data_IF_177448815353
#
_entry.id   IF_177448815353
#
_cell.length_a   1.000
_cell.length_b   1.000
_cell.length_c   1.000
_cell.angle_alpha   90.00
_cell.angle_beta   90.00
_cell.angle_gamma   90.00
#
_symmetry.space_group_name_H-M   'P 1'
#
loop_
_entity.id
_entity.type
_entity.pdbx_description
1 polymer ?
#
# COMPACT_ATOMS: atom_id res chain seq x y z
N UNK A 1 3.59 -0.49 -2.46
CA UNK A 1 3.40 0.04 -1.51
C UNK A 1 2.66 1.18 -1.25
N UNK A 2 1.86 1.87 -0.55
CA UNK A 2 0.95 2.55 -0.34
C UNK A 2 2.03 3.98 -0.13
N UNK A 3 1.73 5.45 -0.39
CA UNK A 3 2.36 6.62 0.26
C UNK A 3 0.91 7.27 0.46
N UNK A 4 1.21 7.78 1.85
CA UNK A 4 0.09 8.25 2.81
C UNK A 4 -1.07 9.04 1.90
N UNK A 5 -0.41 10.27 0.67
CA UNK A 5 -0.69 10.81 0.13
C UNK A 5 -1.68 10.18 -0.96
N UNK A 6 -1.17 9.10 -1.45
CA UNK A 6 -2.02 7.91 -2.37
C UNK A 6 -3.50 7.49 -1.63
N UNK A 7 -3.15 6.87 -0.32
CA UNK A 7 -3.94 6.48 0.56
C UNK A 7 -5.38 7.63 0.87
N UNK A 8 -5.28 8.64 1.38
CA UNK A 8 -5.82 9.87 1.20
C UNK A 8 -6.70 9.82 -0.18
N UNK A 9 -6.34 9.91 -1.58
CA UNK A 9 -6.77 10.06 -2.72
C UNK A 9 -7.46 9.16 -3.34
N UNK A 10 -7.56 7.33 -2.34
CA UNK A 10 -8.38 6.65 -3.06
C UNK A 10 -9.44 7.10 -3.22
N UNK A 11 -9.88 6.30 -4.42
CA UNK A 11 -11.46 6.15 -4.43
C UNK A 11 -12.00 4.97 -4.47
N UNK A 12 -13.58 4.94 -4.47
CA UNK A 12 -14.18 3.45 -4.55
C UNK A 12 -14.00 2.91 -5.70
N UNK A 13 -13.89 3.75 -7.19
CA UNK A 13 -13.59 3.50 -8.20
C UNK A 13 -12.08 3.05 -8.37
N UNK A 14 -11.63 2.87 -7.70
CA UNK A 14 -9.81 2.74 -7.64
C UNK A 14 -10.01 1.31 -6.75
N UNK A 15 -10.61 0.63 -6.61
CA UNK A 15 -10.81 -0.52 -5.98
C UNK A 15 -11.52 -1.77 -6.57
N UNK A 16 -11.16 -2.94 -6.68
CA UNK A 16 -11.65 -4.29 -6.57
C UNK A 16 -11.75 -5.19 -5.44
N UNK A 17 -13.14 -5.01 -4.95
CA UNK A 17 -13.13 -5.86 -3.46
C UNK A 17 -14.34 -6.43 -3.81
N UNK A 18 -14.49 -7.08 -5.01
CA UNK A 18 -15.69 -7.94 -5.56
C UNK A 18 -15.46 -9.38 -4.70
N UNK A 19 -16.95 -10.30 -4.38
CA UNK A 19 -16.08 -11.48 -3.64
C UNK A 19 -15.78 -12.35 -4.43
N UNK A 20 -15.78 -12.44 -5.95
CA UNK A 20 -14.82 -12.80 -6.67
C UNK A 20 -13.71 -12.62 -6.90
N UNK A 21 -13.23 -11.38 -6.28
CA UNK A 21 -11.58 -10.97 -6.55
C UNK A 21 -11.18 -11.52 -5.11
N UNK A 22 -11.94 -11.48 -3.96
CA UNK A 22 -11.35 -11.64 -2.87
C UNK A 22 -11.26 -13.06 -2.60
N UNK A 23 -12.16 -14.19 -2.87
CA UNK A 23 -12.45 -15.36 -3.09
C UNK A 23 -10.91 -16.13 -4.24
N UNK A 24 -10.27 -15.55 -4.81
CA UNK A 24 -9.11 -15.51 -5.80
C UNK A 24 -8.11 -15.09 -5.28
N UNK A 25 -8.49 -14.41 -4.58
CA UNK A 25 -6.75 -13.60 -3.77
C UNK A 25 -6.26 -12.42 -4.60
N UNK A 26 -7.27 -12.15 -5.83
CA UNK A 26 -7.01 -10.83 -6.83
C UNK A 26 -7.26 -9.63 -6.31
N UNK A 27 -8.24 -9.50 -5.09
CA UNK A 27 -8.58 -8.08 -4.49
C UNK A 27 -7.33 -7.16 -4.69
N UNK A 28 -7.20 -5.84 -4.92
CA UNK A 28 -6.65 -4.56 -5.04
C UNK A 28 -7.10 -3.37 -5.18
N UNK A 29 -6.17 -2.35 -4.79
CA UNK A 29 -6.59 -0.92 -4.98
C UNK A 29 -5.58 -0.40 -5.84
N UNK A 30 -6.18 0.25 -6.91
CA UNK A 30 -5.59 1.03 -8.17
C UNK A 30 -4.95 2.50 -7.55
N UNK A 31 -3.42 2.43 -7.43
CA UNK A 31 -3.16 3.84 -7.32
C UNK A 31 -2.85 5.10 -8.42
N UNK A 32 -3.87 5.68 -8.61
CA UNK A 32 -3.24 6.95 -9.47
C UNK A 32 -3.92 8.07 -9.48
N UNK A 33 -4.04 8.21 -8.06
CA UNK A 33 -4.69 9.86 -7.80
C UNK A 33 -3.59 9.96 -6.11
N UNK A 34 -3.41 11.12 -5.79
CA UNK A 34 -3.18 11.39 -4.46
C UNK A 34 -3.34 12.38 -4.26
N UNK A 35 -3.88 13.00 -2.99
CA UNK A 35 -4.53 14.02 -1.83
C UNK A 35 -2.83 15.20 -2.04
N UNK A 36 -3.01 15.96 -2.00
CA UNK A 36 -1.63 16.94 -1.73
C UNK A 36 -2.36 18.33 -1.19
N UNK A 37 -1.30 18.60 -0.20
CA UNK A 37 -1.97 20.13 0.38
C UNK A 37 -0.89 21.13 -0.48
N UNK A 38 -1.25 22.04 -0.68
CA UNK A 38 -0.36 22.51 -2.07
C UNK A 38 -0.77 24.31 -1.65
N UNK A 39 0.21 25.61 -1.94
CA UNK A 39 -0.31 26.96 -1.66
C UNK A 39 -1.22 27.47 -2.39
N UNK A 40 -2.31 28.04 -2.20
CA UNK A 40 -3.13 28.96 -3.51
C UNK A 40 -1.95 29.29 -4.98
N UNK A 41 -1.18 30.21 -4.19
CA UNK A 41 -0.42 30.31 -5.95
C UNK A 41 0.10 29.56 -6.33
N UNK A 42 0.87 28.38 -5.74
CA UNK A 42 1.34 27.19 -6.89
C UNK A 42 -0.31 26.59 -7.55
N UNK A 43 -1.47 26.69 -7.34
CA UNK A 43 -2.75 25.96 -7.56
C UNK A 43 -2.94 27.04 -9.24
N UNK A 44 -2.53 28.13 -9.24
CA UNK A 44 -2.11 29.02 -10.40
C UNK A 44 -1.13 28.99 -11.04
N UNK A 45 -0.30 28.30 -10.41
CA UNK A 45 0.56 28.09 -11.51
C UNK A 45 1.03 26.94 -11.97
N UNK A 46 0.01 25.95 -11.00
CA UNK A 46 0.17 23.96 -11.79
C UNK A 46 -0.75 23.83 -13.02
N UNK A 47 -0.28 24.07 -13.78
CA UNK A 47 -1.26 23.61 -15.36
C UNK A 47 -2.13 22.66 -14.88
N UNK A 48 -3.42 23.23 -15.13
CA UNK A 48 -4.31 22.65 -14.86
C UNK A 48 -4.62 21.04 -15.31
N UNK A 49 -3.76 20.83 -15.95
CA UNK A 49 -3.97 18.79 -16.55
C UNK A 49 -3.58 18.23 -15.72
N UNK A 50 -2.69 18.51 -14.42
CA UNK A 50 -2.58 17.49 -13.13
C UNK A 50 -3.58 17.70 -11.97
N UNK A 51 -4.04 18.74 -11.57
CA UNK A 51 -5.28 18.55 -10.53
C UNK A 51 -6.71 18.11 -11.21
N UNK A 52 -6.91 16.96 -10.53
CA UNK A 52 -8.20 16.77 -10.67
C UNK A 52 -10.07 17.47 -9.85
N UNK A 53 -9.33 17.66 -8.43
CA UNK A 53 -10.27 18.22 -7.66
C UNK A 53 -9.55 19.69 -7.00
N UNK A 54 -9.99 20.62 -6.56
CA UNK A 54 -9.50 21.10 -6.04
C UNK A 54 -10.74 21.53 -4.61
N UNK A 55 -10.09 20.61 -3.15
CA UNK A 55 -10.91 20.48 -2.54
C UNK A 55 -11.25 22.08 -1.37
N UNK A 56 -12.63 22.21 -1.11
CA UNK A 56 -13.03 23.78 -0.35
C UNK A 56 -11.76 23.59 0.69
N UNK A 57 -11.65 24.88 1.12
CA UNK A 57 -10.65 25.31 2.33
C UNK A 57 -12.15 25.82 3.31
N UNK A 58 -11.78 24.73 4.58
CA UNK A 58 -12.38 25.33 5.67
C UNK A 58 -12.39 26.49 6.66
N UNK A 59 -11.14 27.47 6.07
CA UNK A 59 -11.31 28.66 6.73
C UNK A 59 -10.31 29.74 5.83
N UNK A 60 -11.08 30.62 5.92
CA UNK A 60 -11.11 31.48 4.76
C UNK A 60 -9.85 32.35 4.26
N UNK A 61 -9.00 32.50 5.39
CA UNK A 61 -7.75 32.82 5.42
C UNK A 61 -6.09 31.73 5.33
N UNK A 62 -6.58 30.52 4.95
CA UNK A 62 -5.61 29.64 4.63
C UNK A 62 -4.63 29.86 3.23
N UNK A 63 -3.59 29.87 3.47
CA UNK A 63 -2.21 30.26 2.25
C UNK A 63 -2.26 28.72 1.39
N UNK A 64 -3.38 27.90 2.05
CA UNK A 64 -2.81 26.32 1.29
C UNK A 64 -4.34 25.74 1.15
N UNK A 65 -4.31 25.20 0.07
CA UNK A 65 -5.41 23.83 -0.26
C UNK A 65 -5.47 22.95 -0.83
N UNK A 66 -5.87 21.85 -0.58
CA UNK A 66 -5.93 20.82 -0.72
C UNK A 66 -6.55 19.96 -1.95
N UNK A 67 -5.88 19.65 -2.89
CA UNK A 67 -5.83 19.09 -4.14
C UNK A 67 -5.91 17.68 -4.60
N UNK A 68 -7.01 16.75 -5.33
CA UNK A 68 -6.59 15.76 -5.63
C UNK A 68 -5.83 16.07 -7.04
N UNK A 69 -4.79 14.81 -7.28
CA UNK A 69 -4.00 15.51 -8.44
C UNK A 69 -3.60 14.28 -8.74
N UNK A 70 -3.38 13.72 -10.20
CA UNK A 70 -2.41 12.82 -10.77
C UNK A 70 -1.22 12.89 -10.26
N UNK A 71 -0.56 11.34 -10.41
CA UNK A 71 0.51 11.42 -10.03
C UNK A 71 1.66 12.10 -11.02
N UNK A 72 2.67 12.15 -10.79
CA UNK A 72 3.60 13.42 -11.54
C UNK A 72 4.66 11.90 -12.53
N UNK A 73 4.69 11.08 -12.45
CA UNK A 73 4.94 10.23 -13.37
C UNK A 73 4.03 8.82 -13.94
N UNK A 74 3.47 8.34 -15.03
CA UNK A 74 3.08 7.17 -15.17
C UNK A 74 3.82 6.33 -14.73
N UNK A 75 4.80 5.69 -14.24
CA UNK A 75 5.45 4.61 -13.39
C UNK A 75 4.81 4.72 -12.11
N UNK A 76 4.08 5.85 -11.46
CA UNK A 76 3.74 5.95 -9.86
C UNK A 76 1.83 5.74 -10.29
N UNK A 77 1.27 5.12 -11.71
CA UNK A 77 0.15 4.32 -11.67
C UNK A 77 0.77 2.87 -11.32
N UNK A 78 0.00 1.79 -10.45
CA UNK A 78 -0.13 1.02 -9.97
C UNK A 78 -1.53 -0.04 -9.78
N UNK A 79 -1.71 -1.60 -9.62
CA UNK A 79 -2.43 -2.07 -8.82
C UNK A 79 -1.32 -2.35 -7.54
N UNK A 80 -1.66 -2.82 -6.48
CA UNK A 80 -1.43 -3.09 -5.14
C UNK A 80 -2.36 -4.20 -4.81
N UNK A 81 -2.40 -5.63 -4.90
CA UNK A 81 -3.10 -6.27 -4.52
C UNK A 81 -3.05 -6.64 -2.88
N UNK A 82 -4.13 -6.72 -2.35
CA UNK A 82 -4.47 -6.36 -0.82
C UNK A 82 -5.15 -7.90 -0.49
N UNK A 83 -5.06 -8.30 1.04
CA UNK A 83 -5.54 -9.39 1.99
C UNK A 83 -6.61 -9.53 1.42
N UNK A 84 -7.35 -10.73 1.43
CA UNK A 84 -8.88 -10.39 2.32
C UNK A 84 -9.33 -9.66 2.89
N UNK A 85 -8.85 -9.90 4.33
CA UNK A 85 -9.03 -9.15 5.32
C UNK A 85 -9.10 -7.53 5.72
N UNK A 86 -7.90 -6.82 4.69
CA UNK A 86 -8.07 -6.07 4.02
C UNK A 86 -9.11 -5.20 3.28
N UNK A 87 -9.82 -6.32 2.20
CA UNK A 87 -10.63 -5.96 1.48
C UNK A 87 -12.09 -6.25 2.24
N UNK A 88 -12.16 -6.98 2.92
CA UNK A 88 -13.42 -6.87 4.31
C UNK A 88 -13.62 -5.71 4.86
N UNK A 89 -12.51 -5.47 5.79
CA UNK A 89 -12.18 -3.33 6.38
C UNK A 89 -12.57 -2.91 5.34
N UNK A 90 -13.20 -2.67 4.00
CA UNK A 90 -12.57 -1.63 3.20
C UNK A 90 -14.45 -1.87 2.53
N UNK A 91 -14.98 -3.02 2.57
CA UNK A 91 -16.31 -3.16 2.19
C UNK A 91 -17.17 -2.91 3.86
N UNK A 92 -16.56 -2.62 4.84
CA UNK A 92 -17.37 -2.48 6.25
C UNK A 92 -16.92 -1.04 6.11
N UNK A 93 -15.99 -0.23 5.51
CA UNK A 93 -15.84 1.28 5.28
C UNK A 93 -16.70 1.60 4.81
N UNK A 94 -16.85 0.90 3.17
CA UNK A 94 -17.65 1.50 2.57
C UNK A 94 -19.46 1.70 2.85
N UNK A 95 -19.99 0.74 3.85
CA UNK A 95 -21.16 0.32 4.19
C UNK A 95 -21.48 1.77 5.62
N UNK A 96 -20.41 1.83 6.27
CA UNK A 96 -20.58 2.79 7.41
C UNK A 96 -20.97 4.26 6.67
N UNK A 97 -19.91 4.09 5.63
CA UNK A 97 -20.07 5.23 4.86
C UNK A 97 -21.28 5.83 3.95
N UNK A 98 -22.19 4.79 3.46
CA UNK A 98 -23.29 4.93 2.67
C UNK A 98 -24.45 4.95 3.41
N UNK A 99 -24.44 4.74 4.92
CA UNK A 99 -25.58 4.98 5.94
C UNK A 99 -25.16 6.46 6.51
N UNK A 100 -23.90 6.96 6.46
CA UNK A 100 -23.90 8.66 6.93
C UNK A 100 -24.01 9.24 5.30
N UNK A 101 -23.94 8.67 4.43
CA UNK A 101 -24.34 9.55 2.99
C UNK A 101 -26.22 10.02 2.74
N UNK A 102 -26.74 8.76 3.71
CA UNK A 102 -27.91 8.45 3.50
C UNK A 102 -28.74 9.07 5.21
N UNK A 103 -28.06 9.03 6.29
CA UNK A 103 -28.63 9.98 7.16
C UNK A 103 -28.31 11.59 6.96
N UNK A 104 -27.23 12.21 6.27
CA UNK A 104 -26.67 13.07 6.08
C UNK A 104 -27.89 13.98 4.81
N UNK A 105 -27.97 13.35 4.41
CA UNK A 105 -28.23 13.92 2.94
C UNK A 105 -27.51 14.47 1.98
N UNK A 106 -28.18 16.14 2.25
CA UNK A 106 -27.51 17.03 1.12
C UNK A 106 -26.35 17.83 2.17
N UNK A 107 -25.98 17.56 3.47
CA UNK A 107 -25.19 17.82 4.47
C UNK A 107 -23.78 17.21 3.50
N UNK A 108 -23.94 15.59 3.61
CA UNK A 108 -22.67 15.31 2.57
C UNK A 108 -22.11 15.78 1.38
N UNK A 109 -20.65 16.22 1.29
CA UNK A 109 -20.25 16.48 -0.33
C UNK A 109 -19.92 14.76 -0.70
N UNK A 110 -20.19 14.02 -1.45
CA UNK A 110 -19.67 13.03 -2.22
C UNK A 110 -18.52 13.20 -3.20
N UNK A 111 -17.62 13.06 -2.77
CA UNK A 111 -16.04 12.88 -3.80
C UNK A 111 -15.67 11.93 -3.64
N UNK A 112 -16.61 11.09 -3.34
CA UNK A 112 -16.00 9.12 -3.90
C UNK A 112 -14.76 9.31 -3.17
N UNK A 113 -14.58 9.66 -2.25
CA UNK A 113 -13.35 9.04 -1.21
C UNK A 113 -13.33 8.26 -0.61
N UNK A 114 -12.48 7.03 -0.40
CA UNK A 114 -12.27 5.71 0.86
C UNK A 114 -12.36 6.83 1.79
N UNK A 115 -10.78 7.65 2.47
CA UNK A 115 -10.57 8.35 3.47
C UNK A 115 -11.30 9.64 3.50
N UNK A 116 -12.61 9.62 3.55
CA UNK A 116 -13.19 10.95 4.05
C UNK A 116 -13.78 10.89 5.39
N UNK A 117 -14.02 12.07 6.12
CA UNK A 117 -14.74 12.46 6.78
C UNK A 117 -16.40 12.06 7.20
N UNK A 118 -17.14 12.38 8.34
CA UNK A 118 -18.88 12.40 8.42
C UNK A 118 -18.82 12.81 7.28
N UNK A 119 -18.45 14.20 7.19
CA UNK A 119 -19.29 15.27 5.69
C UNK A 119 -18.53 15.10 4.23
N UNK A 120 -17.73 13.84 4.10
CA UNK A 120 -17.48 13.63 2.87
C UNK A 120 -15.88 14.37 2.08
N UNK A 121 -15.22 15.42 2.89
CA UNK A 121 -14.49 15.92 2.98
C UNK A 121 -12.62 15.12 2.88
N UNK A 122 -11.73 15.05 2.27
CA UNK A 122 -10.58 13.88 2.81
C UNK A 122 -10.10 14.33 4.23
N UNK A 123 -9.59 13.05 4.98
CA UNK A 123 -9.49 13.10 6.05
C UNK A 123 -8.20 13.78 6.03
N UNK A 124 -7.43 14.03 6.62
CA UNK A 124 -5.98 14.83 7.01
C UNK A 124 -5.08 13.74 7.54
N UNK A 125 -3.68 14.11 6.54
CA UNK A 125 -2.52 13.21 7.05
C UNK A 125 -2.10 13.32 8.57
N UNK A 126 -1.99 13.97 9.47
CA UNK A 126 -2.15 14.10 10.72
C UNK A 126 -3.26 13.34 11.50
N UNK A 127 -3.76 13.29 11.30
CA UNK A 127 -5.57 11.91 12.13
C UNK A 127 -4.62 10.70 12.02
N UNK A 128 -4.01 10.41 10.64
CA UNK A 128 -4.06 8.90 10.37
C UNK A 128 -2.19 8.70 11.02
N UNK A 129 -1.82 9.90 11.14
CA UNK A 129 0.03 9.46 12.02
C UNK A 129 -0.84 9.28 13.29
N UNK A 130 -1.54 10.41 13.99
CA UNK A 130 -1.87 9.96 15.06
C UNK A 130 -2.93 8.63 15.58
N UNK A 131 -3.52 8.44 14.81
CA UNK A 131 -4.43 7.04 15.16
C UNK A 131 -3.01 5.70 14.86
N UNK A 132 -2.24 6.07 13.77
CA UNK A 132 -0.62 4.81 14.21
C UNK A 132 -0.56 5.01 15.42
N UNK A 133 -0.02 6.46 16.12
CA UNK A 133 0.82 6.68 17.53
C UNK A 133 -0.11 5.76 18.36
N UNK A 134 -1.59 6.27 18.52
CA UNK A 134 -2.75 5.36 19.45
C UNK A 134 -2.33 3.41 19.39
N UNK A 135 -2.13 3.24 18.04
CA UNK A 135 -2.07 2.02 18.03
C UNK A 135 -0.73 1.22 18.74
N UNK A 136 0.24 2.05 17.84
CA UNK A 136 1.80 1.76 18.82
C UNK A 136 2.01 1.52 20.43
N UNK A 137 1.68 2.74 20.78
CA UNK A 137 1.18 2.91 22.04
C UNK A 137 0.57 2.10 23.05
N UNK A 138 -0.91 1.62 22.23
CA UNK A 138 -2.13 0.54 23.11
C UNK A 138 -1.16 -1.01 22.91
N UNK A 139 -0.76 -1.31 21.66
CA UNK A 139 0.06 -2.64 21.41
C UNK A 139 1.63 -2.44 22.17
N UNK A 140 2.31 -1.35 22.89
CA UNK A 140 3.51 -1.76 23.03
C UNK A 140 4.78 -1.61 22.16
N UNK A 141 4.38 -1.75 20.67
CA UNK A 141 5.19 -1.68 19.19
C UNK A 141 5.75 -0.73 19.59
N UNK A 142 7.27 -0.78 19.12
CA UNK A 142 7.98 -0.07 18.36
C UNK A 142 7.53 1.03 17.91
N UNK A 143 8.51 2.12 18.14
CA UNK A 143 8.09 3.73 17.22
C UNK A 143 8.08 3.83 15.81
N UNK A 144 7.23 4.15 15.02
CA UNK A 144 7.18 3.61 12.95
C UNK A 144 6.65 4.72 12.92
N UNK A 145 6.82 5.72 11.79
CA UNK A 145 6.23 6.40 11.08
C UNK A 145 5.87 6.10 9.95
N UNK A 146 4.71 6.46 9.51
CA UNK A 146 3.84 5.52 8.20
C UNK A 146 4.92 5.70 6.87
N UNK A 147 5.99 6.23 6.82
CA UNK A 147 7.03 5.95 6.13
C UNK A 147 8.14 4.91 5.70
N UNK A 148 8.42 4.58 7.41
CA UNK A 148 9.18 3.32 7.82
C UNK A 148 8.05 2.10 7.75
N UNK A 149 6.98 2.23 7.77
CA UNK A 149 6.78 0.97 7.48
C UNK A 149 6.47 0.28 5.74
N UNK A 150 7.07 1.60 4.91
CA UNK A 150 6.70 1.00 3.20
C UNK A 150 8.27 0.77 3.31
N UNK A 151 9.07 1.00 4.15
CA UNK A 151 10.77 0.35 3.82
C UNK A 151 10.61 -1.37 4.38
N UNK A 152 10.18 -1.22 5.49
CA UNK A 152 10.03 -2.66 6.27
C UNK A 152 9.39 -3.29 5.15
N UNK A 153 8.01 -2.96 5.09
CA UNK A 153 7.18 -4.18 4.25
C UNK A 153 8.00 -4.65 1.91
N UNK A 154 8.90 -3.49 1.90
CA UNK A 154 10.00 -3.67 0.82
C UNK A 154 11.01 -4.75 1.04
N UNK A 155 11.53 -4.42 2.19
CA UNK A 155 12.66 -5.36 2.87
C UNK A 155 11.97 -6.78 3.15
N UNK A 156 11.26 -6.86 3.90
CA UNK A 156 10.35 -8.45 4.08
C UNK A 156 10.03 -8.76 2.67
N UNK A 157 9.40 -8.19 1.83
CA UNK A 157 9.15 -8.86 0.37
C UNK A 157 10.26 -9.50 -0.49
N UNK A 158 11.43 -8.36 -0.07
CA UNK A 158 12.94 -9.09 -0.69
C UNK A 158 13.31 -10.16 0.01
N UNK A 159 13.11 -10.13 1.75
CA UNK A 159 13.95 -11.86 1.89
C UNK A 159 12.92 -12.97 1.80
N UNK A 160 11.71 -12.76 1.80
CA UNK A 160 10.49 -13.69 1.27
C UNK A 160 11.18 -13.96 -0.54
N UNK A 161 11.61 -13.42 -1.17
CA UNK A 161 11.72 -13.82 -2.72
C UNK A 161 13.35 -14.45 -2.68
N UNK A 162 14.43 -13.83 -1.79
CA UNK A 162 15.78 -14.68 -1.34
C UNK A 162 15.48 -15.95 -0.36
N UNK A 163 14.64 -16.60 -0.02
CA UNK A 163 14.33 -17.53 1.05
C UNK A 163 13.80 -18.12 0.31
N UNK A 164 13.04 -17.83 -1.27
CA UNK A 164 12.36 -18.50 -2.04
C UNK A 164 13.17 -19.07 -3.11
N UNK A 165 14.08 -18.21 -3.86
CA UNK A 165 15.21 -18.47 -4.71
C UNK A 165 16.40 -19.60 -3.68
N UNK A 166 16.66 -19.42 -2.45
CA UNK A 166 17.37 -20.67 -1.63
C UNK A 166 16.42 -21.46 -1.27
N UNK A 167 15.72 -21.72 -1.79
CA UNK A 167 14.94 -23.05 -1.75
C UNK A 167 15.60 -24.36 -2.77
N UNK A 168 16.33 -24.79 -2.12
CA UNK A 168 16.76 -25.84 -3.07
C UNK A 168 16.02 -26.89 -3.34
N UNK A 169 15.95 -26.77 -4.70
CA UNK A 169 14.72 -27.68 -5.30
C UNK A 169 15.48 -28.95 -5.68
N UNK A 170 14.92 -30.24 -4.57
CA UNK A 170 15.43 -31.22 -4.37
C UNK A 170 15.10 -31.92 -5.41
N UNK A 171 15.44 -32.31 -6.41
CA UNK A 171 14.95 -33.16 -7.63
C UNK A 171 14.31 -34.30 -7.33
N UNK A 172 12.76 -34.73 -8.31
CA UNK A 172 12.77 -35.91 -7.75
C UNK A 172 13.16 -37.55 -7.94
N UNK A 173 13.26 -38.17 -6.75
CA UNK A 173 14.06 -39.34 -6.86
C UNK A 173 15.24 -39.14 -6.00
N UNK A 174 15.52 -38.10 -5.31
CA UNK A 174 16.53 -37.69 -4.23
C UNK A 174 16.06 -37.65 -2.77
N UNK A 175 16.86 -38.97 -2.11
CA UNK A 175 16.46 -38.67 -0.68
C UNK A 175 16.77 -37.66 -0.02
N UNK A 176 16.15 -36.92 0.76
CA UNK A 176 16.42 -35.61 1.13
C UNK A 176 17.84 -35.79 2.37
N UNK A 177 17.26 -36.80 3.18
CA UNK A 177 18.37 -37.18 4.46
C UNK A 177 19.43 -37.44 3.55
N UNK A 178 19.60 -38.24 2.67
CA UNK A 178 21.31 -38.38 2.22
C UNK A 178 21.53 -37.23 1.33
N UNK A 179 20.95 -36.23 0.63
CA UNK A 179 21.26 -34.97 0.58
C UNK A 179 21.47 -34.13 1.44
N UNK A 180 21.55 -34.08 3.05
CA UNK A 180 21.68 -32.96 3.94
C UNK A 180 23.28 -34.09 4.69
N UNK A 181 22.97 -35.45 4.57
CA UNK A 181 24.38 -35.76 4.85
C UNK A 181 25.79 -35.55 4.38
N UNK A 182 25.29 -35.64 2.59
CA UNK A 182 26.39 -35.48 1.82
C UNK A 182 26.92 -34.18 1.50
N UNK A 183 25.94 -33.12 1.95
CA UNK A 183 25.96 -31.70 1.96
C UNK A 183 26.57 -31.19 3.39
N UNK A 184 26.29 -32.09 4.58
CA UNK A 184 27.29 -31.81 5.73
C UNK A 184 28.68 -32.01 5.86
N UNK A 185 28.89 -32.90 4.94
CA UNK A 185 30.27 -33.86 5.03
C UNK A 185 31.31 -32.61 4.06
N UNK A 186 32.47 -32.08 4.90
CA UNK A 186 33.21 -30.87 4.91
C UNK A 186 34.40 -31.47 3.42
N UNK A 187 34.66 -32.70 3.28
CA UNK A 187 34.96 -33.13 1.85
C UNK A 187 34.36 -33.04 0.80
N UNK A 188 33.01 -33.13 0.82
CA UNK A 188 32.04 -32.83 -0.19
C UNK A 188 31.58 -31.80 -0.82
N UNK A 189 31.86 -31.10 0.56
CA UNK A 189 31.29 -29.66 -0.04
C UNK A 189 32.90 -28.95 -0.90
N UNK A 190 33.83 -29.42 -0.06
CA UNK A 190 34.93 -29.04 -1.23
C UNK A 190 35.06 -29.29 -2.56
N UNK A 191 34.69 -30.89 -2.66
CA UNK A 191 34.52 -31.33 -4.21
C UNK A 191 33.28 -30.93 -4.96
N UNK A 192 32.36 -30.09 -4.14
CA UNK A 192 31.27 -29.56 -5.28
C UNK A 192 31.64 -28.30 -5.27
N UNK A 193 32.68 -27.48 -4.55
CA UNK A 193 32.84 -26.29 -4.85
C UNK A 193 34.01 -25.89 -5.73
N UNK A 194 35.07 -26.93 -6.12
CA UNK A 194 35.78 -27.35 -7.03
C UNK A 194 35.64 -27.61 -8.47
N UNK A 195 34.06 -28.79 -8.31
CA UNK A 195 33.60 -28.64 -9.76
C UNK A 195 32.59 -27.84 -10.09
N UNK A 196 32.23 -26.69 -9.43
CA UNK A 196 31.05 -25.58 -9.51
C UNK A 196 32.11 -24.40 -10.22
N UNK A 197 33.69 -24.62 -10.05
CA UNK A 197 34.55 -23.54 -9.90
C UNK A 197 35.21 -23.99 -11.49
N UNK A 198 34.92 -25.35 -11.87
CA UNK A 198 35.69 -25.58 -13.41
C UNK A 198 34.41 -25.44 -14.05
N UNK A 199 32.91 -25.19 -13.45
CA UNK A 199 32.01 -25.25 -14.81
C UNK A 199 32.05 -23.96 -15.15
N UNK A 200 32.29 -22.92 -14.72
CA UNK A 200 32.39 -21.59 -15.15
C UNK A 200 33.48 -21.15 -15.96
N UNK A 201 33.69 -21.81 -17.18
CA UNK A 201 34.38 -21.59 -18.07
C UNK A 201 33.16 -21.05 -19.44
#
# INVERSE_FOLDING_TARGET
MVRIGELLGLTWDCVDISEEAISENRAYVFINQQVERVSKEAVEELDSKEVILIFPSQRKNNKTVRVLKTPKTDTSERKVYIPGFVAQCLIDIKKEQDEVKEALGSEYTDYNLIMATTFGMPINSSYIRDQLQKVIDREGLPDVVFHSLRHTSVTYKLNEQKEEENKITIPEGVDPELLMKVLGNPEMAALLTSLAKTMKV
#
